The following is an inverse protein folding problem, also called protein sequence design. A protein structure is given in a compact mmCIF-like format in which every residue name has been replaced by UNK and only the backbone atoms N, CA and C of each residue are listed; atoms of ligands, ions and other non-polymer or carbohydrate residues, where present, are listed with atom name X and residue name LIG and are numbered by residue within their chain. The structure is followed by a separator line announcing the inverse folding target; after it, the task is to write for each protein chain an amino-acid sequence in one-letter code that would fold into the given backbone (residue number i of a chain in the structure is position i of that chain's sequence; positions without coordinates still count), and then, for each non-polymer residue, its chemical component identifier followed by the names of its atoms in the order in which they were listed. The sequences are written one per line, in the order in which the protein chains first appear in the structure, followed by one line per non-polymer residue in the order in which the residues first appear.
data_IF_967043062259
#
_entry.id   IF_967043062259
#
_cell.length_a   1.000
_cell.length_b   1.000
_cell.length_c   1.000
_cell.angle_alpha   90.00
_cell.angle_beta   90.00
_cell.angle_gamma   90.00
#
_symmetry.space_group_name_H-M   'P 1'
#
loop_
_entity.id
_entity.type
_entity.pdbx_description
1 polymer ?
#
# COMPACT_ATOMS: atom_id res chain seq x y z
N UNK A 1 7.65 5.86 24.03
CA UNK A 1 7.45 5.66 22.43
C UNK A 1 5.89 6.04 21.88
N UNK A 2 5.90 6.40 20.28
CA UNK A 2 4.57 6.32 19.73
C UNK A 2 4.21 4.97 19.82
N UNK A 3 4.96 3.59 19.79
CA UNK A 3 4.58 2.56 19.82
C UNK A 3 4.24 1.60 21.20
N UNK A 4 4.78 2.40 21.86
CA UNK A 4 4.02 1.86 23.20
C UNK A 4 2.83 2.35 23.31
N UNK A 5 2.33 3.24 22.77
CA UNK A 5 0.57 3.60 22.93
C UNK A 5 0.14 2.85 22.33
N UNK A 6 0.79 1.98 21.39
CA UNK A 6 -0.27 0.91 20.48
C UNK A 6 -0.46 -0.33 20.93
N UNK A 7 0.46 -0.38 22.33
CA UNK A 7 0.24 -1.82 22.76
C UNK A 7 -1.50 -2.12 23.52
N UNK A 8 -1.72 -3.17 23.02
CA UNK A 8 -3.29 -3.51 23.31
C UNK A 8 -3.95 -3.08 22.19
N UNK A 9 -3.79 -2.48 21.43
CA UNK A 9 -4.81 -1.79 20.01
C UNK A 9 -4.15 -2.62 18.41
N UNK A 10 -5.28 -2.90 18.33
CA UNK A 10 -5.10 -3.50 16.78
C UNK A 10 -5.14 -2.57 15.75
N UNK A 11 -3.55 -2.68 15.52
CA UNK A 11 -3.18 -1.51 14.45
C UNK A 11 -3.41 -1.58 12.81
N UNK A 12 -4.75 -1.15 12.55
CA UNK A 12 -5.27 -1.02 10.80
C UNK A 12 -4.02 -0.52 10.16
N UNK A 13 -3.86 -1.36 8.94
CA UNK A 13 -2.81 -0.37 8.11
C UNK A 13 -3.78 -0.57 6.59
N UNK A 14 -3.41 0.93 5.84
CA UNK A 14 -4.24 0.98 4.52
C UNK A 14 -2.94 1.81 3.88
N UNK A 15 -3.34 1.13 2.87
CA UNK A 15 -2.06 1.21 1.16
C UNK A 15 -3.08 1.93 0.65
N UNK A 16 -2.63 3.62 0.01
CA UNK A 16 -3.33 4.49 -0.93
C UNK A 16 -2.60 4.61 -2.16
N UNK A 17 -3.12 4.03 -3.05
CA UNK A 17 -2.68 4.43 -4.43
C UNK A 17 -3.23 5.94 -4.56
N UNK A 18 -2.02 6.80 -4.69
CA UNK A 18 -2.11 8.64 -4.36
C UNK A 18 -2.03 8.90 -5.51
N UNK A 19 -2.55 9.67 -7.01
CA UNK A 19 -2.37 10.66 -8.04
C UNK A 19 -1.45 12.13 -7.17
N UNK A 20 -0.36 11.84 -8.17
CA UNK A 20 1.12 13.46 -7.48
C UNK A 20 0.12 14.66 -8.34
N UNK A 21 -0.45 15.30 -8.00
CA UNK A 21 -0.80 16.47 -8.65
C UNK A 21 -0.09 17.94 -8.69
N UNK A 22 1.27 17.62 -8.17
CA UNK A 22 1.90 19.10 -7.45
C UNK A 22 3.10 18.40 -7.40
N UNK A 23 3.89 18.74 -6.66
CA UNK A 23 5.24 18.40 -6.18
C UNK A 23 5.50 16.84 -5.34
N UNK A 24 5.65 15.90 -6.21
CA UNK A 24 6.06 14.74 -6.01
C UNK A 24 7.07 14.52 -4.73
N UNK A 25 8.02 15.40 -3.82
CA UNK A 25 8.39 15.27 -2.56
C UNK A 25 7.43 15.65 -1.47
N UNK A 26 6.35 16.61 -1.87
CA UNK A 26 5.35 16.72 -0.74
C UNK A 26 4.12 16.09 -0.67
N UNK A 27 3.91 15.13 0.45
CA UNK A 27 2.85 14.15 0.63
C UNK A 27 1.48 15.11 0.70
N UNK A 28 1.48 16.28 1.08
CA UNK A 28 0.02 16.95 1.21
C UNK A 28 -0.03 17.24 -0.82
N UNK A 29 0.37 17.39 -1.59
CA UNK A 29 0.36 17.13 -3.20
C UNK A 29 -0.44 15.85 -3.80
N UNK A 30 -0.47 14.71 -3.12
CA UNK A 30 -0.93 13.26 -3.30
C UNK A 30 -2.24 13.02 -2.39
N UNK A 31 -2.89 13.00 -3.79
CA UNK A 31 -4.54 12.27 -3.23
C UNK A 31 -4.77 11.12 -3.73
N UNK A 32 -5.58 10.17 -2.73
CA UNK A 32 -5.53 9.14 -2.43
C UNK A 32 -6.79 8.73 -3.99
N UNK A 33 -6.68 8.44 -4.59
CA UNK A 33 -7.17 7.75 -5.91
C UNK A 33 -8.20 5.85 -5.73
N UNK A 34 -7.34 5.54 -5.08
CA UNK A 34 -7.79 4.30 -4.49
C UNK A 34 -7.45 3.59 -3.25
N UNK A 35 -8.25 2.90 -2.35
CA UNK A 35 -6.96 2.34 -1.14
C UNK A 35 -7.52 0.68 -1.15
N UNK A 36 -6.55 0.12 -0.24
CA UNK A 36 -6.92 -1.15 0.06
C UNK A 36 -6.40 -1.42 1.66
N UNK A 37 -6.67 -2.31 2.57
CA UNK A 37 -5.87 -2.98 3.68
C UNK A 37 -4.66 -3.55 3.19
N UNK A 38 -3.99 -3.38 3.89
CA UNK A 38 -2.81 -4.31 3.67
C UNK A 38 -2.58 -5.23 4.01
N UNK A 39 -3.33 -6.29 4.77
CA UNK A 39 -3.27 -7.47 4.54
C UNK A 39 -4.10 -7.65 3.14
N UNK A 40 -4.87 -7.44 3.11
CA UNK A 40 -5.70 -7.82 2.10
C UNK A 40 -4.44 -7.47 0.92
N UNK A 41 -4.12 -6.32 0.39
CA UNK A 41 -3.03 -6.18 -0.25
C UNK A 41 -2.25 -7.03 -0.49
N UNK A 42 -1.44 -7.58 0.49
CA UNK A 42 -0.66 -8.62 0.65
C UNK A 42 -1.39 -9.98 -0.23
N UNK A 43 -2.38 -10.38 0.25
CA UNK A 43 -3.49 -11.32 0.01
C UNK A 43 -3.13 -11.46 -2.15
N UNK A 44 -4.00 -10.35 -2.30
CA UNK A 44 -4.17 -10.32 -3.45
C UNK A 44 -2.94 -9.60 -4.62
N UNK A 45 -1.85 -9.10 -3.60
CA UNK A 45 -0.60 -9.51 -4.91
C UNK A 45 0.38 -10.32 -5.45
N UNK A 46 -0.32 -9.95 -7.04
CA UNK A 46 0.42 -11.19 -7.72
C UNK A 46 1.72 -11.62 -7.55
N UNK A 47 2.12 -13.02 -7.70
CA UNK A 47 4.30 -12.85 -7.48
C UNK A 47 4.62 -12.05 -8.47
N UNK A 48 4.26 -11.48 -9.81
CA UNK A 48 4.47 -11.11 -10.71
C UNK A 48 5.15 -9.90 -10.32
N UNK A 49 4.48 -9.14 -9.11
CA UNK A 49 4.18 -7.84 -8.79
C UNK A 49 5.01 -7.47 -7.85
N UNK A 50 5.89 -8.72 -7.34
CA UNK A 50 6.83 -8.89 -6.66
C UNK A 50 8.10 -9.62 -6.31
N UNK A 51 9.16 -9.14 -5.82
CA UNK A 51 10.40 -9.89 -5.27
C UNK A 51 10.45 -10.01 -3.41
N UNK A 52 10.67 -11.18 -3.17
CA UNK A 52 11.27 -11.35 -1.82
C UNK A 52 12.77 -11.01 -1.50
N UNK A 53 13.37 -10.28 -0.86
CA UNK A 53 14.46 -9.37 -0.33
C UNK A 53 14.83 -10.65 0.60
N UNK A 54 13.86 -10.79 1.76
CA UNK A 54 13.99 -11.51 2.49
C UNK A 54 12.76 -12.14 3.04
N UNK A 55 12.93 -13.14 4.43
CA UNK A 55 11.62 -13.48 4.94
C UNK A 55 10.90 -12.56 5.91
N UNK A 56 11.15 -10.72 5.95
CA UNK A 56 10.38 -9.77 5.90
C UNK A 56 10.48 -8.52 5.09
N UNK A 57 11.31 -8.76 4.18
CA UNK A 57 10.83 -7.61 2.66
C UNK A 57 10.98 -8.44 1.54
N UNK A 58 9.56 -7.37 1.32
CA UNK A 58 9.12 -7.26 -0.55
C UNK A 58 9.37 -6.14 -1.24
N UNK A 59 10.04 -6.27 -2.58
CA UNK A 59 9.93 -5.74 -2.99
C UNK A 59 8.61 -5.20 -4.18
N UNK A 60 8.13 -4.72 -3.94
CA UNK A 60 6.75 -4.23 -4.76
C UNK A 60 7.47 -3.60 -6.02
N UNK A 61 7.38 -4.08 -7.31
CA UNK A 61 7.55 -3.33 -8.70
C UNK A 61 6.39 -2.63 -9.05
N UNK A 62 6.63 -1.24 -9.76
CA UNK A 62 5.42 -0.68 -10.22
C UNK A 62 4.43 -1.05 -10.68
N UNK A 63 3.28 -0.44 -9.53
CA UNK A 63 1.81 -0.92 -10.27
C UNK A 63 1.51 -0.08 -11.05
N UNK A 64 0.80 -0.39 -12.25
CA UNK A 64 0.06 0.56 -13.02
C UNK A 64 -1.25 0.76 -12.90
N UNK A 65 -1.65 1.80 -12.87
CA UNK A 65 -2.92 2.95 -12.05
C UNK A 65 -4.46 1.54 -12.59
N UNK A 66 -4.54 1.15 -13.75
CA UNK A 66 -5.04 0.04 -14.13
C UNK A 66 -5.23 -0.96 -13.50
N UNK A 67 -4.35 -1.73 -12.96
CA UNK A 67 -3.35 -3.03 -12.20
C UNK A 67 -4.18 -2.99 -10.77
N UNK A 68 -3.40 -1.74 -10.53
CA UNK A 68 -4.24 -1.63 -9.03
C UNK A 68 -5.32 -1.36 -8.13
N UNK A 69 -5.91 -0.79 -9.23
CA UNK A 69 -7.39 -0.62 -9.35
C UNK A 69 -8.22 -1.82 -9.14
N UNK A 70 -7.46 -2.97 -10.22
CA UNK A 70 -7.92 -3.69 -9.81
C UNK A 70 -7.93 -4.82 -8.90
N UNK A 71 -6.73 -4.61 -7.72
CA UNK A 71 -6.40 -5.09 -6.61
C UNK A 71 -7.21 -4.70 -5.98
N UNK A 72 -7.78 -3.36 -6.17
CA UNK A 72 -8.54 -2.43 -5.28
C UNK A 72 -9.97 -3.21 -5.08
N UNK A 73 -10.71 -3.71 -6.06
CA UNK A 73 -11.69 -3.80 -6.43
C UNK A 73 -11.93 -5.36 -6.33
N UNK A 74 -11.41 -6.39 -5.54
CA UNK A 74 -11.49 -7.79 -5.14
C UNK A 74 -12.62 -7.85 -4.10
N UNK A 75 -13.89 -7.83 -4.32
CA UNK A 75 -14.89 -8.18 -2.97
C UNK A 75 -14.58 -9.43 -2.31
#
# INVERSE_FOLDING_TARGET
AYIEQLVDKEVQWEIDLVQITGDGSKPEDYEAIARLDYAKFLEVLPPSFYHQLDANQIEVQPILDKDFKALAQEE
#
